data_IF_780627230377
#
_entry.id   IF_780627230377
#
_cell.length_a   1.000
_cell.length_b   1.000
_cell.length_c   1.000
_cell.angle_alpha   90.00
_cell.angle_beta   90.00
_cell.angle_gamma   90.00
#
_symmetry.space_group_name_H-M   'P 1'
#
loop_
_entity.id
_entity.type
_entity.pdbx_description
1 polymer ?
#
# COMPACT_ATOMS: atom_id res chain seq x y z
N UNK A 1 25.27 8.29 14.97
CA UNK A 1 25.16 9.21 14.04
C UNK A 1 26.12 9.48 12.94
N UNK A 2 25.58 8.94 12.02
CA UNK A 2 26.73 9.22 10.83
C UNK A 2 26.06 9.75 9.65
N UNK A 3 27.03 11.09 9.79
CA UNK A 3 27.12 12.41 9.14
C UNK A 3 26.19 12.44 7.21
N UNK A 4 25.73 13.59 7.14
CA UNK A 4 24.66 13.48 5.58
C UNK A 4 25.96 13.80 4.65
N UNK A 5 27.37 13.24 4.45
CA UNK A 5 28.35 14.20 3.59
C UNK A 5 28.88 12.41 3.01
N UNK A 6 28.59 11.32 3.70
CA UNK A 6 28.93 10.15 3.34
C UNK A 6 28.33 8.95 2.22
N UNK A 7 26.85 9.52 2.15
CA UNK A 7 25.83 9.26 1.03
C UNK A 7 26.08 9.58 -0.41
N UNK A 8 26.98 10.81 -0.65
CA UNK A 8 27.27 11.38 -2.20
C UNK A 8 27.87 10.29 -2.78
N UNK A 9 29.22 9.54 -1.89
CA UNK A 9 30.04 9.24 -3.34
C UNK A 9 29.50 7.80 -3.88
N UNK A 10 28.94 7.27 -3.13
CA UNK A 10 28.25 5.89 -3.73
C UNK A 10 26.94 5.69 -4.61
N UNK A 11 26.21 6.88 -4.04
CA UNK A 11 25.12 7.20 -5.59
C UNK A 11 25.99 7.71 -7.32
N UNK A 12 26.60 8.06 -6.73
CA UNK A 12 27.49 8.71 -7.74
C UNK A 12 28.20 7.40 -8.38
N UNK A 13 28.88 6.62 -8.06
CA UNK A 13 29.89 5.40 -8.18
C UNK A 13 28.74 4.58 -8.89
N UNK A 14 27.82 4.43 -8.62
CA UNK A 14 26.92 3.32 -9.78
C UNK A 14 26.23 3.93 -10.44
N UNK A 15 26.25 5.20 -10.73
CA UNK A 15 25.31 5.60 -11.97
C UNK A 15 26.64 5.87 -13.27
N UNK A 16 28.21 5.78 -13.03
CA UNK A 16 28.81 5.86 -13.92
C UNK A 16 29.15 4.68 -14.68
N UNK A 17 29.09 3.52 -13.95
CA UNK A 17 29.17 2.13 -14.51
C UNK A 17 28.07 1.57 -16.08
N UNK A 18 26.98 2.29 -15.76
CA UNK A 18 26.44 1.62 -16.92
C UNK A 18 26.32 2.41 -18.36
N UNK A 19 26.52 3.77 -18.34
CA UNK A 19 26.73 4.37 -19.46
C UNK A 19 27.87 4.28 -20.59
N UNK A 20 28.92 3.33 -19.62
CA UNK A 20 30.08 3.23 -20.21
C UNK A 20 30.16 1.90 -21.24
N UNK A 21 29.08 0.87 -20.74
CA UNK A 21 29.19 -0.31 -21.74
C UNK A 21 28.17 -0.61 -23.05
N UNK A 22 26.98 0.85 -23.19
CA UNK A 22 26.11 0.60 -24.20
C UNK A 22 26.79 1.21 -24.86
N UNK A 23 28.17 1.76 -25.21
CA UNK A 23 28.76 2.40 -26.36
C UNK A 23 30.31 1.82 -26.78
N UNK A 24 30.70 0.29 -26.49
CA UNK A 24 31.44 -0.44 -26.38
C UNK A 24 31.12 -1.85 -27.54
N UNK A 25 30.03 -2.25 -28.04
CA UNK A 25 29.39 -3.20 -28.48
C UNK A 25 29.23 -2.37 -30.20
N UNK A 26 29.39 -1.28 -30.67
CA UNK A 26 29.42 -1.17 -31.80
C UNK A 26 30.67 -0.95 -32.98
N UNK A 27 31.82 -1.57 -32.78
CA UNK A 27 33.06 -1.43 -33.75
C UNK A 27 33.52 -3.06 -33.62
N UNK A 28 33.71 -3.39 -34.35
CA UNK A 28 34.79 -4.47 -34.80
C UNK A 28 34.50 -5.97 -35.01
N UNK A 29 34.20 -6.33 -35.99
CA UNK A 29 34.23 -7.57 -37.17
C UNK A 29 33.69 -8.97 -36.74
N UNK A 30 32.22 -9.09 -37.70
CA UNK A 30 31.56 -10.46 -38.19
C UNK A 30 32.53 -10.82 -39.26
N UNK A 31 33.18 -11.82 -40.09
CA UNK A 31 32.02 -13.06 -39.83
C UNK A 31 32.25 -14.74 -39.34
N UNK A 32 31.77 -14.86 -38.74
CA UNK A 32 31.84 -16.22 -37.63
C UNK A 32 30.38 -16.48 -36.96
N UNK A 33 29.88 -17.60 -37.37
CA UNK A 33 28.35 -18.07 -37.47
C UNK A 33 27.90 -18.11 -35.66
N UNK A 34 26.87 -17.51 -34.96
CA UNK A 34 26.51 -17.81 -33.98
C UNK A 34 25.96 -19.50 -33.94
N UNK A 35 27.12 -19.41 -33.35
CA UNK A 35 27.79 -21.54 -32.55
C UNK A 35 26.33 -20.54 -31.35
N UNK A 36 25.62 -22.17 -31.52
CA UNK A 36 24.44 -22.92 -30.22
C UNK A 36 25.32 -22.28 -28.90
N UNK A 37 26.99 -22.75 -28.71
CA UNK A 37 27.76 -22.72 -27.71
C UNK A 37 27.85 -21.49 -27.32
N UNK A 38 28.22 -20.35 -28.34
CA UNK A 38 27.82 -18.90 -27.38
C UNK A 38 26.43 -18.54 -26.66
N UNK A 39 25.28 -18.54 -27.55
CA UNK A 39 24.20 -18.70 -26.87
C UNK A 39 23.84 -19.80 -26.08
N UNK A 40 24.23 -20.66 -25.48
CA UNK A 40 24.00 -21.27 -24.53
C UNK A 40 25.46 -21.05 -23.29
N UNK A 41 26.16 -20.08 -23.46
CA UNK A 41 26.82 -19.61 -22.28
C UNK A 41 26.08 -17.83 -22.14
N UNK A 42 25.77 -17.27 -22.29
CA UNK A 42 24.78 -16.57 -22.78
C UNK A 42 23.74 -16.77 -21.93
N UNK A 43 23.23 -17.82 -22.14
CA UNK A 43 22.18 -18.52 -20.85
C UNK A 43 22.08 -18.58 -19.97
N UNK A 44 23.59 -19.03 -19.60
CA UNK A 44 24.08 -19.62 -18.40
C UNK A 44 24.40 -18.50 -17.54
N UNK A 45 24.71 -17.46 -18.42
CA UNK A 45 25.29 -16.26 -17.14
C UNK A 45 24.00 -15.69 -16.77
N UNK A 46 23.24 -15.99 -17.54
CA UNK A 46 21.90 -14.79 -17.50
C UNK A 46 20.98 -15.31 -16.68
N UNK A 47 20.66 -16.76 -16.66
CA UNK A 47 20.59 -17.30 -15.12
C UNK A 47 21.20 -17.62 -14.08
N UNK A 48 22.03 -17.45 -14.00
CA UNK A 48 23.53 -16.72 -12.79
C UNK A 48 22.93 -15.74 -12.32
N UNK A 49 22.78 -14.71 -13.34
CA UNK A 49 22.87 -13.54 -12.25
C UNK A 49 21.12 -13.35 -12.09
N UNK A 50 20.16 -14.10 -12.31
CA UNK A 50 18.78 -14.17 -12.02
C UNK A 50 18.53 -14.62 -10.63
N UNK A 51 19.62 -15.66 -10.61
CA UNK A 51 19.70 -15.80 -9.52
C UNK A 51 20.51 -15.78 -8.21
N UNK A 52 21.78 -14.96 -8.78
CA UNK A 52 22.13 -14.17 -7.93
C UNK A 52 21.16 -12.70 -7.25
N UNK A 53 20.56 -12.05 -8.15
CA UNK A 53 19.52 -11.16 -8.31
C UNK A 53 18.41 -11.66 -7.35
N UNK A 54 18.17 -13.32 -7.40
CA UNK A 54 16.79 -13.09 -6.52
C UNK A 54 17.31 -13.57 -4.97
N UNK A 55 18.64 -13.85 -4.66
CA UNK A 55 19.23 -14.25 -3.59
C UNK A 55 19.48 -12.61 -2.97
N UNK A 56 20.08 -11.65 -3.89
CA UNK A 56 20.20 -10.31 -3.53
C UNK A 56 18.72 -9.68 -2.98
N UNK A 57 17.62 -9.74 -3.81
CA UNK A 57 16.39 -9.45 -3.27
C UNK A 57 15.92 -10.14 -2.01
N UNK A 58 15.98 -11.68 -1.83
CA UNK A 58 15.65 -12.36 -1.01
C UNK A 58 16.56 -11.60 0.37
N UNK A 59 17.43 -11.23 0.43
CA UNK A 59 18.67 -10.92 0.96
C UNK A 59 18.07 -9.07 1.73
N UNK A 60 17.95 -8.44 0.87
CA UNK A 60 16.72 -7.02 1.11
C UNK A 60 15.87 -6.96 1.46
N UNK A 61 15.18 -7.94 1.12
CA UNK A 61 13.81 -8.79 1.70
C UNK A 61 13.83 -8.57 3.21
N UNK A 62 15.17 -9.93 3.63
CA UNK A 62 15.37 -9.70 5.23
C UNK A 62 15.83 -8.55 6.06
N UNK A 63 16.27 -7.61 5.36
CA UNK A 63 16.72 -6.35 6.07
C UNK A 63 16.27 -4.93 6.40
N UNK A 64 15.15 -5.30 5.22
CA UNK A 64 14.19 -4.09 5.72
C UNK A 64 13.03 -4.32 6.97
N UNK A 65 13.04 -4.44 7.62
CA UNK A 65 12.64 -4.13 8.94
C UNK A 65 11.14 -4.58 9.17
N UNK A 66 11.01 -5.61 9.85
CA UNK A 66 10.03 -5.68 11.44
C UNK A 66 9.09 -6.53 10.83
N UNK A 67 8.24 -7.26 9.69
CA UNK A 67 7.97 -8.17 8.75
C UNK A 67 7.79 -7.90 7.25
N UNK A 68 7.61 -9.53 7.46
CA UNK A 68 7.77 -9.99 5.93
C UNK A 68 6.76 -9.46 4.74
N UNK A 69 7.42 -9.49 3.33
CA UNK A 69 6.27 -9.60 2.46
C UNK A 69 5.00 -10.34 2.19
N UNK A 70 3.56 -10.25 2.02
CA UNK A 70 2.97 -11.11 1.91
C UNK A 70 2.66 -11.35 0.44
N UNK A 71 2.76 -13.37 -0.23
CA UNK A 71 2.82 -12.86 -1.19
C UNK A 71 1.38 -12.62 -2.01
N UNK A 72 1.29 -11.93 -2.93
CA UNK A 72 0.22 -11.38 -4.00
C UNK A 72 -0.56 -12.70 -4.85
N UNK A 73 -1.34 -13.37 -5.01
CA UNK A 73 -1.84 -14.58 -5.78
C UNK A 73 -2.30 -13.64 -7.31
N UNK A 74 -1.21 -14.09 -8.53
CA UNK A 74 -1.74 -13.63 -9.67
C UNK A 74 -2.59 -13.66 -9.96
N UNK A 75 -3.51 -14.70 -9.49
CA UNK A 75 -5.11 -14.44 -10.04
C UNK A 75 -5.97 -13.26 -9.81
N UNK A 76 -5.70 -12.77 -7.82
CA UNK A 76 -6.26 -11.82 -7.84
C UNK A 76 -5.57 -10.79 -8.54
N UNK A 77 -4.46 -10.31 -9.27
CA UNK A 77 -3.95 -8.93 -9.81
C UNK A 77 -4.30 -9.23 -11.08
N UNK A 78 -4.71 -9.95 -11.59
CA UNK A 78 -5.15 -10.60 -13.40
C UNK A 78 -6.84 -9.93 -12.93
N UNK A 79 -7.46 -10.62 -11.96
CA UNK A 79 -8.85 -10.22 -11.40
C UNK A 79 -8.96 -8.36 -11.81
N UNK A 80 -8.55 -8.12 -10.72
CA UNK A 80 -8.32 -6.01 -10.60
C UNK A 80 -7.91 -5.61 -11.72
N UNK A 81 -7.29 -6.06 -12.54
CA UNK A 81 -6.65 -5.63 -13.71
C UNK A 81 -7.83 -5.31 -14.67
N UNK A 82 -8.72 -6.79 -15.01
CA UNK A 82 -9.91 -7.65 -15.71
C UNK A 82 -10.88 -6.32 -15.25
N UNK A 83 -11.16 -6.03 -14.24
CA UNK A 83 -12.60 -4.98 -13.88
C UNK A 83 -12.78 -3.99 -13.80
N UNK A 84 -11.17 -3.41 -13.81
CA UNK A 84 -10.65 -2.21 -13.66
C UNK A 84 -10.49 -2.04 -15.22
N UNK A 85 -10.03 -2.61 -16.19
CA UNK A 85 -9.25 -2.50 -17.60
C UNK A 85 -8.24 -1.23 -17.07
N UNK A 86 -7.17 -1.36 -16.47
CA UNK A 86 -6.61 -1.02 -16.10
C UNK A 86 -5.03 -1.96 -15.52
N UNK A 87 -3.67 -1.71 -15.94
CA UNK A 87 -2.62 -2.52 -15.54
C UNK A 87 -1.84 -1.81 -14.28
N UNK A 88 -1.21 -2.59 -12.98
CA UNK A 88 -0.49 -2.29 -12.63
C UNK A 88 1.07 -1.61 -13.33
N UNK A 89 1.35 -0.85 -12.69
CA UNK A 89 2.28 0.11 -13.14
C UNK A 89 3.84 -0.54 -12.79
N UNK A 90 3.14 -0.84 -11.33
CA UNK A 90 4.41 -1.60 -10.95
C UNK A 90 3.73 -2.89 -9.71
N UNK A 91 4.48 -4.10 -10.07
CA UNK A 91 3.87 -5.26 -9.15
C UNK A 91 3.56 -4.45 -7.58
N UNK A 92 2.54 -4.64 -7.17
CA UNK A 92 2.05 -4.27 -5.72
C UNK A 92 2.97 -5.16 -4.80
N UNK A 93 3.48 -4.76 -3.81
CA UNK A 93 3.91 -4.79 -2.11
C UNK A 93 3.16 -4.82 -1.38
N UNK A 94 2.62 -6.12 -0.51
CA UNK A 94 1.83 -5.65 0.43
C UNK A 94 2.82 -6.38 1.47
N UNK A 95 3.24 -5.17 2.55
CA UNK A 95 3.51 -5.60 3.77
C UNK A 95 3.31 -6.73 5.02
N UNK A 96 3.47 -7.48 5.95
CA UNK A 96 3.31 -7.37 6.78
C UNK A 96 3.66 -7.11 8.38
N UNK A 97 3.22 -6.86 9.19
CA UNK A 97 3.40 -5.60 10.53
C UNK A 97 2.33 -6.52 11.52
N UNK A 98 2.69 -6.30 12.68
CA UNK A 98 2.09 -6.64 13.79
C UNK A 98 1.27 -5.81 13.99
N UNK A 99 -0.11 -6.37 14.56
CA UNK A 99 -1.14 -5.99 15.04
C UNK A 99 -1.10 -4.29 15.91
N UNK A 100 -0.25 -4.57 17.16
CA UNK A 100 0.43 -3.08 17.97
C UNK A 100 1.25 -2.26 17.35
N UNK A 101 1.95 -2.87 16.05
CA UNK A 101 2.66 -1.67 15.25
C UNK A 101 1.84 -1.30 14.01
N UNK A 102 0.82 -1.29 13.62
CA UNK A 102 -0.27 -0.98 12.89
C UNK A 102 -0.85 0.79 13.19
N UNK A 103 -1.11 1.11 14.82
CA UNK A 103 -1.45 1.84 15.18
C UNK A 103 -0.17 2.93 14.81
N UNK A 104 1.18 3.02 15.22
CA UNK A 104 2.33 3.66 15.04
C UNK A 104 2.32 4.22 13.67
N UNK A 105 2.17 3.10 12.96
CA UNK A 105 2.43 3.19 11.24
C UNK A 105 1.12 4.73 10.89
N UNK A 106 -0.07 4.69 11.29
CA UNK A 106 -1.24 4.97 11.03
C UNK A 106 -0.28 6.58 11.44
N UNK A 107 -0.41 6.72 12.99
CA UNK A 107 -0.19 7.96 13.26
C UNK A 107 1.11 9.03 12.55
N UNK A 108 2.05 7.87 12.29
CA UNK A 108 3.35 8.59 11.30
C UNK A 108 2.73 8.61 10.27
N UNK A 109 1.96 8.41 9.71
CA UNK A 109 1.40 8.46 7.79
C UNK A 109 0.32 9.86 8.54
N UNK A 110 -0.51 9.62 9.33
CA UNK A 110 -1.11 11.12 9.59
C UNK A 110 -0.62 11.98 9.82
N UNK A 111 0.45 12.26 10.49
CA UNK A 111 1.22 13.13 10.82
C UNK A 111 2.16 14.15 10.04
N UNK A 112 2.55 12.81 8.96
CA UNK A 112 3.57 13.14 7.97
C UNK A 112 2.77 13.82 6.74
N UNK A 113 1.46 13.60 6.26
CA UNK A 113 0.88 14.35 5.55
C UNK A 113 0.35 15.27 6.01
N UNK A 114 0.36 15.86 7.14
CA UNK A 114 -0.33 17.57 7.08
C UNK A 114 0.56 18.64 7.39
N UNK A 115 1.73 17.94 7.79
CA UNK A 115 3.03 18.41 8.38
C UNK A 115 3.25 18.89 9.75
N UNK A 116 4.52 19.45 9.97
CA UNK A 116 4.34 20.42 11.47
C UNK A 116 3.20 21.18 11.91
N UNK A 117 2.42 20.49 13.29
CA UNK A 117 1.50 21.61 13.64
C UNK A 117 0.13 21.18 13.19
N UNK A 118 0.42 20.48 12.04
CA UNK A 118 -0.94 20.39 11.07
C UNK A 118 -1.86 19.71 11.83
N UNK A 119 -1.86 18.82 13.05
CA UNK A 119 -2.90 17.86 13.32
C UNK A 119 -3.34 18.43 14.57
N UNK A 120 -2.28 19.57 15.65
CA UNK A 120 -2.67 20.51 16.73
C UNK A 120 -3.56 21.46 15.75
N UNK A 121 -3.21 22.28 14.75
CA UNK A 121 -4.05 23.13 14.49
C UNK A 121 -5.46 22.91 13.93
N UNK A 122 -5.83 21.58 13.38
CA UNK A 122 -6.89 21.10 13.29
C UNK A 122 -7.43 20.83 14.40
N UNK A 123 -7.09 20.16 15.00
CA UNK A 123 -7.60 20.03 16.53
C UNK A 123 -8.43 21.17 17.09
N UNK A 124 -7.75 22.16 17.39
CA UNK A 124 -7.78 23.19 17.96
C UNK A 124 -9.49 23.71 16.70
N UNK A 125 -8.98 23.82 15.56
CA UNK A 125 -9.92 24.56 14.27
C UNK A 125 -11.26 24.15 14.62
N UNK A 126 -11.15 22.45 15.02
CA UNK A 126 -12.68 21.59 15.25
C UNK A 126 -13.33 21.88 16.69
N UNK A 127 -12.41 22.07 17.15
CA UNK A 127 -12.76 22.66 18.74
C UNK A 127 -14.25 24.06 18.69
N UNK A 128 -13.03 24.86 18.01
CA UNK A 128 -13.53 25.83 17.50
C UNK A 128 -14.81 26.00 16.91
N UNK A 129 -15.37 24.93 16.18
CA UNK A 129 -16.60 25.02 15.19
C UNK A 129 -17.31 24.18 15.97
N UNK A 130 -17.06 23.57 17.06
CA UNK A 130 -17.69 22.62 17.84
C UNK A 130 -17.80 21.21 17.56
N UNK A 131 -17.38 20.90 16.58
CA UNK A 131 -16.49 19.52 16.22
C UNK A 131 -16.12 18.37 17.00
N UNK A 132 -15.21 19.40 18.04
CA UNK A 132 -14.72 18.10 19.05
C UNK A 132 -15.19 18.91 20.27
N UNK A 133 -15.09 18.33 21.12
CA UNK A 133 -15.15 18.20 22.48
C UNK A 133 -13.98 19.11 23.53
N UNK A 134 -13.59 19.42 24.35
CA UNK A 134 -12.62 20.13 25.13
C UNK A 134 -11.67 19.01 25.26
N UNK A 135 -11.98 18.06 25.88
CA UNK A 135 -10.78 16.14 26.23
C UNK A 135 -10.87 15.32 24.69
N UNK A 136 -11.76 15.58 23.88
CA UNK A 136 -11.17 14.81 22.39
C UNK A 136 -10.10 15.63 21.58
N UNK A 137 -9.11 14.07 21.59
CA UNK A 137 -7.99 14.00 20.66
C UNK A 137 -7.76 13.45 19.57
N UNK A 138 -7.67 14.36 18.68
CA UNK A 138 -8.15 14.24 17.39
C UNK A 138 -7.52 12.69 16.92
N UNK A 139 -5.80 13.19 16.83
CA UNK A 139 -4.69 12.29 16.31
C UNK A 139 -5.56 10.92 16.74
N UNK A 140 -5.79 10.86 17.89
CA UNK A 140 -6.25 9.45 18.85
C UNK A 140 -7.15 8.85 18.37
N UNK A 141 -8.06 9.25 18.04
CA UNK A 141 -9.54 9.18 17.68
C UNK A 141 -9.11 8.36 16.39
N UNK A 142 -8.57 9.52 15.52
CA UNK A 142 -8.58 8.82 13.94
C UNK A 142 -7.24 7.77 13.89
N UNK A 143 -6.14 7.38 14.76
CA UNK A 143 -5.42 6.33 14.68
C UNK A 143 -6.34 5.03 15.59
N UNK A 144 -7.43 5.37 16.70
CA UNK A 144 -8.09 4.01 17.09
C UNK A 144 -9.08 3.74 16.17
N UNK A 145 -10.11 4.43 15.42
CA UNK A 145 -10.91 4.06 14.60
C UNK A 145 -10.33 3.70 12.83
N UNK A 146 -9.26 3.29 12.73
CA UNK A 146 -8.29 2.96 11.27
C UNK A 146 -7.38 1.88 11.69
N UNK A 147 -7.09 1.70 12.95
CA UNK A 147 -6.24 0.55 13.97
C UNK A 147 -7.36 -0.87 14.53
N UNK A 148 -8.32 -0.15 15.43
CA UNK A 148 -8.81 -1.19 15.96
C UNK A 148 -9.57 -2.04 15.08
N UNK A 149 -9.67 -3.24 14.96
CA UNK A 149 -10.26 -4.45 14.60
C UNK A 149 -9.50 -4.83 12.81
N UNK A 150 -8.30 -3.75 12.50
CA UNK A 150 -8.31 -3.77 11.23
C UNK A 150 -7.62 -4.87 10.73
N UNK A 151 -7.82 -6.35 10.07
CA UNK A 151 -6.89 -6.59 9.31
C UNK A 151 -5.79 -6.21 8.19
N UNK A 152 -5.85 -4.78 7.92
CA UNK A 152 -5.02 -4.20 6.97
C UNK A 152 -5.43 -2.78 6.81
N UNK A 153 -4.38 -2.15 6.08
CA UNK A 153 -4.69 -0.46 5.88
C UNK A 153 -3.72 -0.77 4.99
N UNK A 154 -3.87 0.64 4.21
CA UNK A 154 -3.59 1.32 3.25
C UNK A 154 -3.29 3.07 3.38
N UNK A 155 -1.78 3.51 3.21
CA UNK A 155 -0.98 4.58 3.27
C UNK A 155 -1.77 5.09 2.20
N UNK A 156 -2.47 6.45 1.97
CA UNK A 156 -2.50 7.51 1.12
C UNK A 156 -1.55 8.04 0.58
N UNK A 157 -0.40 8.54 1.59
CA UNK A 157 0.69 9.55 1.05
C UNK A 157 1.72 8.51 0.06
N UNK A 158 2.08 7.51 0.54
CA UNK A 158 3.13 6.45 0.36
C UNK A 158 2.70 5.42 -0.66
N UNK A 159 1.56 5.02 -0.72
CA UNK A 159 0.68 4.49 -1.49
C UNK A 159 1.01 2.66 -1.34
N UNK A 160 1.26 2.77 0.38
CA UNK A 160 2.04 1.24 0.51
C UNK A 160 0.59 0.35 1.06
N UNK A 161 0.54 -1.05 1.03
CA UNK A 161 -0.28 -1.83 2.02
C UNK A 161 0.46 -2.46 2.51
N UNK A 162 -0.29 -2.29 4.41
CA UNK A 162 -0.02 -3.09 5.30
C UNK A 162 -1.53 -4.03 5.75
N UNK A 163 -0.65 -5.62 6.03
CA UNK A 163 -1.91 -6.41 6.57
C UNK A 163 -1.12 -6.66 7.67
N UNK A 164 -1.84 -7.25 8.75
CA UNK A 164 -1.50 -7.84 10.36
C UNK A 164 -1.15 -8.75 9.99
N UNK A 165 -0.39 -9.57 11.30
CA UNK A 165 -0.09 -10.93 11.91
C UNK A 165 -1.26 -11.33 12.01
N UNK A 166 -2.34 -11.03 12.13
CA UNK A 166 -3.80 -12.19 12.42
C UNK A 166 -4.47 -12.12 10.51
N UNK A 167 -3.73 -11.46 9.22
CA UNK A 167 -4.35 -11.88 8.48
C UNK A 167 -4.12 -13.35 7.94
N UNK A 168 -5.09 -13.85 7.26
CA UNK A 168 -5.05 -15.18 6.49
C UNK A 168 -5.64 -15.25 5.28
N UNK A 169 -4.87 -15.74 4.59
CA UNK A 169 -4.83 -15.79 3.05
C UNK A 169 -5.76 -16.88 2.53
N UNK A 170 -5.96 -17.84 3.83
CA UNK A 170 -7.01 -19.08 3.24
C UNK A 170 -8.63 -18.45 3.59
N UNK A 171 -8.76 -17.38 4.54
CA UNK A 171 -9.87 -16.87 4.83
C UNK A 171 -11.05 -15.85 3.65
N UNK A 172 -11.86 -16.12 3.65
CA UNK A 172 -12.50 -15.47 2.58
C UNK A 172 -12.49 -14.23 3.03
N UNK A 173 -13.08 -13.40 3.96
CA UNK A 173 -13.24 -12.26 4.25
C UNK A 173 -11.73 -11.49 4.26
N UNK A 174 -10.30 -12.11 4.51
CA UNK A 174 -9.36 -11.86 4.50
C UNK A 174 -8.30 -11.37 2.81
N UNK A 175 -9.00 -12.27 2.26
CA UNK A 175 -8.83 -12.54 0.86
C UNK A 175 -9.65 -11.54 0.07
N UNK A 176 -10.90 -10.53 0.71
CA UNK A 176 -11.79 -9.35 0.30
C UNK A 176 -11.06 -8.50 0.93
N UNK A 177 -10.36 -8.53 1.93
CA UNK A 177 -9.70 -7.39 2.16
C UNK A 177 -8.34 -7.11 1.37
N UNK A 178 -7.61 -7.94 1.40
CA UNK A 178 -6.41 -8.02 0.21
C UNK A 178 -6.81 -7.65 -0.62
N UNK A 179 -8.19 -7.97 -1.78
CA UNK A 179 -8.52 -7.36 -2.70
C UNK A 179 -8.98 -5.56 -2.81
N UNK A 180 -9.40 -5.18 -1.40
CA UNK A 180 -9.61 -3.73 -1.30
C UNK A 180 -8.00 -2.86 -1.45
N UNK A 181 -7.13 -3.73 -0.76
CA UNK A 181 -6.27 -3.21 -0.54
C UNK A 181 -5.05 -2.41 -2.13
N UNK A 182 -5.42 -4.04 -2.62
CA UNK A 182 -4.84 -3.66 -4.24
C UNK A 182 -5.55 -2.68 -5.07
N UNK A 183 -6.65 -2.39 -4.75
CA UNK A 183 -7.53 -2.08 -5.42
C UNK A 183 -7.22 -0.77 -5.44
N UNK A 184 -7.18 0.10 -3.93
CA UNK A 184 -6.23 1.32 -3.59
C UNK A 184 -4.38 1.41 -4.21
N UNK A 185 -3.80 0.44 -4.08
CA UNK A 185 -2.61 0.71 -4.82
C UNK A 185 -2.57 0.76 -6.29
N UNK A 186 -3.71 0.05 -6.70
CA UNK A 186 -3.77 0.44 -8.47
C UNK A 186 -4.20 1.48 -8.71
N UNK A 187 -5.39 2.38 -8.03
CA UNK A 187 -6.00 3.41 -8.14
C UNK A 187 -4.98 4.72 -7.91
N UNK A 188 -3.81 4.47 -6.53
CA UNK A 188 -2.94 5.36 -5.74
C UNK A 188 -1.69 5.26 -7.45
N UNK A 189 -1.31 4.06 -7.81
CA UNK A 189 -0.37 4.28 -8.93
C UNK A 189 -0.96 4.92 -10.54
N UNK A 190 -1.77 4.87 -10.83
CA UNK A 190 -2.78 5.76 -12.22
C UNK A 190 -2.95 7.01 -11.35
N UNK A 191 -3.04 7.64 -10.29
CA UNK A 191 -4.02 8.67 -9.72
C UNK A 191 -3.01 8.92 -8.09
N UNK A 192 -1.65 9.33 -8.03
CA UNK A 192 -0.97 9.31 -7.10
C UNK A 192 -1.48 10.79 -6.38
N UNK A 193 -1.54 10.92 -5.31
CA UNK A 193 -1.60 12.45 -4.87
C UNK A 193 -0.85 13.50 -5.02
N UNK A 194 -1.44 14.78 -4.76
CA UNK A 194 -0.19 16.04 -4.76
C UNK A 194 0.71 15.83 -4.15
N UNK A 195 1.92 16.28 -4.67
CA UNK A 195 2.93 16.57 -3.97
C UNK A 195 2.71 17.53 -2.56
N UNK A 196 2.39 18.24 -2.60
CA UNK A 196 1.68 18.95 -1.57
C UNK A 196 0.35 18.66 -0.87
N UNK A 197 -0.02 18.98 0.21
CA UNK A 197 -1.08 18.58 0.84
C UNK A 197 -2.32 19.55 0.50
N UNK A 198 -2.90 18.84 -0.25
CA UNK A 198 -4.17 19.73 -1.42
C UNK A 198 -5.62 20.74 -0.30
N UNK A 199 -5.05 20.32 1.28
CA UNK A 199 -6.28 20.89 2.02
C UNK A 199 -6.99 19.10 2.21
N UNK A 200 -7.82 19.23 3.67
CA UNK A 200 -9.21 18.17 4.43
C UNK A 200 -9.67 17.72 3.08
N UNK A 201 -10.89 19.27 2.87
CA UNK A 201 -11.86 18.52 1.76
C UNK A 201 -11.22 17.63 0.02
N UNK A 202 -10.16 18.06 -0.26
CA UNK A 202 -9.68 17.57 -1.50
C UNK A 202 -9.24 16.31 -1.16
N UNK A 203 -8.13 16.05 -0.02
CA UNK A 203 -8.01 14.60 0.14
C UNK A 203 -9.04 13.72 0.79
N UNK A 204 -9.74 14.22 1.56
CA UNK A 204 -11.31 13.63 1.42
C UNK A 204 -11.83 13.00 0.59
N UNK A 205 -11.92 13.74 0.12
CA UNK A 205 -12.76 13.37 -1.61
C UNK A 205 -11.94 12.63 -2.00
N UNK A 206 -10.57 12.52 -2.51
CA UNK A 206 -9.70 11.70 -3.32
C UNK A 206 -9.81 9.99 -2.46
N UNK A 207 -9.66 10.24 -1.52
CA UNK A 207 -9.40 9.04 0.01
C UNK A 207 -10.93 8.44 -0.05
N UNK A 208 -11.87 9.13 -0.13
CA UNK A 208 -13.71 8.22 -0.02
C UNK A 208 -13.84 7.84 -1.43
N UNK A 209 -13.36 8.55 -2.77
CA UNK A 209 -13.19 8.04 -3.78
C UNK A 209 -13.02 6.86 -4.12
N UNK A 210 -10.85 6.54 -3.60
CA UNK A 210 -10.83 5.33 -3.43
C UNK A 210 -11.11 4.34 -2.90
N UNK A 211 -11.67 4.68 -1.97
CA UNK A 211 -12.21 3.80 -0.69
C UNK A 211 -13.07 3.16 -0.85
N UNK A 212 -14.41 4.03 -1.69
CA UNK A 212 -15.64 3.44 -2.36
C UNK A 212 -15.68 2.46 -3.73
N UNK A 213 -14.60 2.78 -4.31
CA UNK A 213 -14.43 1.97 -5.67
C UNK A 213 -13.47 0.81 -4.52
N UNK A 214 -12.52 0.83 -4.31
CA UNK A 214 -12.47 -0.49 -3.31
C UNK A 214 -13.21 -1.12 -2.66
N UNK A 215 -14.34 -0.86 -2.25
CA UNK A 215 -15.34 -1.58 -1.19
C UNK A 215 -15.91 -1.80 -2.02
N UNK A 216 -16.48 -1.31 -3.08
CA UNK A 216 -17.16 -2.25 -4.32
C UNK A 216 -16.94 -2.99 -5.01
N UNK A 217 -15.09 -3.87 -5.33
CA UNK A 217 -14.52 -4.97 -5.52
C UNK A 217 -14.26 -5.73 -4.71
N UNK A 218 -14.29 -5.35 -2.89
CA UNK A 218 -14.93 -6.36 -1.47
C UNK A 218 -16.34 -7.02 -1.56
N UNK A 219 -17.21 -5.97 -2.11
CA UNK A 219 -18.49 -6.75 -2.01
C UNK A 219 -18.93 -7.51 -3.40
N UNK A 220 -18.40 -7.30 -4.23
CA UNK A 220 -18.37 -7.98 -5.59
C UNK A 220 -17.82 -9.57 -5.26
N UNK A 221 -16.50 -9.28 -4.93
CA UNK A 221 -15.69 -10.43 -4.50
C UNK A 221 -16.89 -11.19 -3.30
N UNK A 222 -17.43 -11.01 -2.14
CA UNK A 222 -18.10 -11.60 -1.36
C UNK A 222 -19.43 -11.90 -2.46
N UNK A 223 -20.01 -11.24 -2.97
CA UNK A 223 -21.23 -11.41 -3.90
C UNK A 223 -21.27 -12.77 -4.58
N UNK A 224 -19.99 -12.91 -5.12
CA UNK A 224 -19.28 -13.92 -6.34
C UNK A 224 -19.14 -15.28 -5.24
N UNK A 225 -18.72 -15.18 -4.09
CA UNK A 225 -18.13 -16.10 -3.25
C UNK A 225 -19.47 -16.90 -2.82
N UNK A 226 -20.34 -16.08 -2.27
CA UNK A 226 -21.21 -16.49 -1.66
C UNK A 226 -22.28 -17.06 -2.87
N UNK A 227 -22.37 -16.48 -4.29
CA UNK A 227 -23.06 -17.52 -5.39
C UNK A 227 -22.75 -18.87 -5.53
N UNK A 228 -20.97 -18.85 -5.37
CA UNK A 228 -20.87 -20.26 -5.66
C UNK A 228 -20.40 -21.37 -4.35
N UNK A 229 -20.25 -20.95 -3.40
CA UNK A 229 -20.01 -21.42 -2.01
C UNK A 229 -20.55 -21.40 -1.11
N UNK A 230 -21.98 -20.55 -1.00
CA UNK A 230 -22.90 -19.98 0.42
C UNK A 230 -22.59 -18.64 1.01
N UNK A 231 -23.29 -18.15 1.95
CA UNK A 231 -22.80 -16.87 2.10
C UNK A 231 -21.79 -17.22 3.34
N UNK A 232 -20.67 -16.45 3.22
CA UNK A 232 -19.35 -16.61 4.34
C UNK A 232 -20.19 -15.16 5.49
N UNK A 233 -20.55 -15.11 6.71
CA UNK A 233 -20.16 -14.41 7.68
C UNK A 233 -19.15 -13.26 7.45
N UNK A 234 -19.18 -11.92 7.37
CA UNK A 234 -17.96 -11.44 7.76
C UNK A 234 -17.80 -11.15 9.40
N UNK A 235 -15.87 -10.73 9.74
CA UNK A 235 -15.46 -11.07 10.92
C UNK A 235 -16.39 -9.84 11.57
N UNK A 236 -16.86 -10.24 12.94
CA UNK A 236 -17.01 -9.43 13.70
C UNK A 236 -16.56 -8.19 14.15
N UNK A 237 -16.65 -7.13 13.66
CA UNK A 237 -16.60 -5.66 14.15
C UNK A 237 -16.78 -5.00 15.22
N UNK A 238 -17.66 -6.12 16.13
CA UNK A 238 -18.15 -5.29 16.92
C UNK A 238 -17.66 -4.04 18.09
N UNK A 239 -16.25 -4.14 18.15
CA UNK A 239 -15.45 -3.35 18.77
C UNK A 239 -15.18 -2.55 17.86
N UNK A 240 -14.71 -2.20 16.76
CA UNK A 240 -14.62 -0.53 15.91
C UNK A 240 -15.89 -0.30 15.33
N UNK A 241 -16.74 -0.99 15.21
CA UNK A 241 -18.29 -0.25 15.15
C UNK A 241 -19.11 0.28 16.57
N UNK A 242 -18.33 -0.06 17.70
CA UNK A 242 -18.62 0.65 18.96
C UNK A 242 -17.66 1.72 19.24
N UNK A 243 -16.57 1.93 19.16
CA UNK A 243 -15.77 2.65 19.06
C UNK A 243 -16.12 3.82 17.70
N UNK A 244 -16.27 3.49 16.34
CA UNK A 244 -16.96 4.68 15.55
C UNK A 244 -18.02 5.11 16.24
N UNK A 245 -18.84 4.66 16.83
CA UNK A 245 -19.97 5.38 17.30
C UNK A 245 -20.03 5.88 18.68
N UNK A 246 -19.18 6.14 19.21
CA UNK A 246 -18.35 6.59 20.46
C UNK A 246 -17.56 8.59 19.89
N UNK A 247 -17.26 8.24 18.30
CA UNK A 247 -16.64 9.60 17.86
C UNK A 247 -17.55 10.68 17.79
N UNK A 248 -17.08 12.24 17.91
CA UNK A 248 -17.91 13.28 17.51
C UNK A 248 -18.61 12.77 16.23
N UNK A 249 -20.05 13.29 15.98
CA UNK A 249 -20.81 13.20 15.03
C UNK A 249 -20.03 13.40 13.67
N UNK A 250 -19.22 14.80 13.45
CA UNK A 250 -18.49 14.82 12.64
C UNK A 250 -17.04 14.21 12.14
N UNK A 251 -16.29 13.55 12.82
CA UNK A 251 -15.71 12.65 12.58
C UNK A 251 -16.52 10.89 12.35
N UNK A 252 -17.67 10.35 12.92
CA UNK A 252 -18.60 9.60 12.18
C UNK A 252 -18.61 9.58 10.97
N UNK A 253 -19.21 10.82 10.53
CA UNK A 253 -19.82 11.25 9.56
C UNK A 253 -17.92 10.83 8.13
N UNK A 254 -17.47 11.80 8.30
CA UNK A 254 -15.76 11.37 7.69
C UNK A 254 -15.42 10.07 7.77
N UNK A 255 -15.70 9.32 8.46
CA UNK A 255 -15.19 8.38 8.62
C UNK A 255 -16.21 6.91 8.52
N UNK A 256 -17.51 7.33 8.34
CA UNK A 256 -17.94 6.19 7.90
C UNK A 256 -18.53 6.40 6.67
N UNK A 257 -18.65 7.24 5.64
CA UNK A 257 -19.14 7.37 4.67
C UNK A 257 -18.99 6.74 3.09
N UNK A 258 -17.60 6.13 3.59
CA UNK A 258 -17.07 5.13 2.28
C UNK A 258 -17.74 3.74 2.49
N UNK A 259 -18.03 3.43 3.97
CA UNK A 259 -17.65 1.95 4.68
C UNK A 259 -19.78 2.06 4.49
N UNK A 260 -20.41 3.15 4.67
CA UNK A 260 -22.01 2.42 4.29
C UNK A 260 -22.28 3.10 3.14
N UNK A 261 -21.58 4.09 2.81
CA UNK A 261 -22.69 4.37 1.01
C UNK A 261 -21.81 4.39 0.08
N UNK A 262 -20.65 4.05 0.08
CA UNK A 262 -19.68 3.57 -1.18
C UNK A 262 -19.98 2.23 -1.60
N UNK A 263 -20.88 1.19 -1.15
CA UNK A 263 -20.92 -0.01 -1.51
C UNK A 263 -22.11 0.27 -3.19
N UNK A 264 -21.64 0.55 -4.09
CA UNK A 264 -21.81 0.66 -5.19
C UNK A 264 -21.56 -1.21 -6.11
#
# INVERSE_FOLDING_TARGET
MISGKQLLPLLVGGALGVAGWMHGLGRGGAPGGDTVEGLENLLRIARDENAMLEKENGSLRSLAQGGGEVAVPQEMLNRIERDYGMKFISSPVIHQVATEELGHRIEAAIESRVGPQGMDDRQEAYRWLGWLGKEDRLLEMWVAVKSVGARGWFDEVTGEAWVTDKFDSENVPDQAAMLRLLVRVLLHQHFPPPTAYPGDDAAWAREALHAGVASGAETRFYAANARASGFVPMNDQGAAARLLLALPEFLQGVTMFSAVEGKG
#
